data_IF_320476020472
#
_entry.id   IF_320476020472
#
_cell.length_a   1.000
_cell.length_b   1.000
_cell.length_c   1.000
_cell.angle_alpha   90.00
_cell.angle_beta   90.00
_cell.angle_gamma   90.00
#
_symmetry.space_group_name_H-M   'P 1'
#
loop_
_entity.id
_entity.type
_entity.pdbx_description
1 polymer ?
#
# COMPACT_ATOMS: atom_id res chain seq x y z
N UNK A 1 11.46 13.43 -8.41
CA UNK A 1 10.66 13.65 -9.40
C UNK A 1 10.02 14.44 -8.98
N UNK A 2 10.43 16.15 -9.20
CA UNK A 2 10.40 17.48 -8.81
C UNK A 2 10.98 18.32 -9.34
N UNK A 3 12.10 17.92 -9.92
CA UNK A 3 13.41 18.67 -10.35
C UNK A 3 13.14 19.13 -12.02
N UNK A 4 12.04 18.99 -12.12
CA UNK A 4 11.47 19.75 -13.70
C UNK A 4 10.39 20.37 -13.63
N UNK A 5 9.60 21.33 -12.41
CA UNK A 5 8.36 22.10 -12.31
C UNK A 5 9.13 23.54 -12.47
N UNK A 6 8.54 24.09 -13.18
CA UNK A 6 9.00 25.81 -13.06
C UNK A 6 7.99 26.87 -11.64
N UNK A 7 6.99 25.89 -10.97
CA UNK A 7 6.22 26.61 -10.12
C UNK A 7 6.18 25.82 -8.76
N UNK A 8 6.23 25.71 -7.33
CA UNK A 8 6.14 25.17 -6.89
C UNK A 8 5.00 26.10 -5.47
N UNK A 9 3.76 24.49 -5.16
CA UNK A 9 3.26 25.24 -3.87
C UNK A 9 3.88 24.62 -2.83
N UNK A 10 2.96 24.86 -1.55
CA UNK A 10 3.51 24.44 -0.27
C UNK A 10 3.08 23.16 -0.13
N UNK A 11 3.81 22.33 0.14
CA UNK A 11 3.25 20.79 0.88
C UNK A 11 2.44 20.59 1.68
N UNK A 12 0.92 19.96 1.30
CA UNK A 12 0.33 19.76 2.05
C UNK A 12 0.22 19.05 3.61
N UNK A 13 1.60 18.29 3.28
CA UNK A 13 1.96 17.40 4.68
C UNK A 13 2.99 18.38 5.56
N UNK A 14 3.12 19.43 5.32
CA UNK A 14 3.86 19.93 5.68
C UNK A 14 3.57 21.36 6.39
N UNK A 15 4.37 22.41 7.33
CA UNK A 15 3.93 23.18 7.73
C UNK A 15 5.10 24.21 8.12
N UNK A 16 5.13 25.45 8.66
CA UNK A 16 6.22 26.50 8.97
C UNK A 16 5.85 27.24 10.23
N UNK A 17 7.12 27.96 10.43
CA UNK A 17 6.85 28.44 11.35
C UNK A 17 7.78 29.10 11.82
N UNK A 18 8.25 30.88 12.50
CA UNK A 18 8.96 31.69 12.00
C UNK A 18 9.31 32.43 13.57
N UNK A 19 10.57 31.98 14.23
CA UNK A 19 10.69 32.80 15.17
C UNK A 19 12.04 33.88 15.02
N UNK A 20 11.67 34.88 15.09
CA UNK A 20 12.88 35.89 14.56
C UNK A 20 13.54 35.57 13.23
N UNK A 21 14.83 35.30 12.74
CA UNK A 21 15.60 34.62 12.17
C UNK A 21 15.47 33.08 11.61
N UNK A 22 14.77 32.21 12.53
CA UNK A 22 15.02 30.89 13.03
C UNK A 22 13.53 30.63 11.98
N UNK A 23 13.45 29.82 10.85
CA UNK A 23 12.69 28.89 10.39
C UNK A 23 12.36 27.83 11.02
N UNK A 24 11.48 27.11 11.43
CA UNK A 24 10.98 26.06 11.65
C UNK A 24 9.95 24.93 10.92
N UNK A 25 10.44 24.19 10.31
CA UNK A 25 9.83 23.25 9.80
C UNK A 25 8.93 22.22 10.07
N UNK A 26 7.90 21.82 9.93
CA UNK A 26 7.56 20.37 10.30
C UNK A 26 6.94 19.81 8.98
N UNK A 27 7.56 18.54 8.38
CA UNK A 27 7.28 17.29 7.79
C UNK A 27 7.53 16.26 8.46
N UNK A 28 8.21 15.18 7.86
CA UNK A 28 8.54 14.09 8.26
C UNK A 28 9.46 14.27 9.48
N UNK A 29 10.22 15.44 9.29
CA UNK A 29 11.08 15.50 10.67
C UNK A 29 10.78 16.93 11.01
N UNK A 30 11.13 17.03 12.15
CA UNK A 30 11.24 18.79 12.42
C UNK A 30 12.50 19.11 12.45
N UNK A 31 12.84 20.20 11.48
CA UNK A 31 14.00 20.85 10.89
C UNK A 31 13.74 22.50 11.60
N UNK A 32 14.85 22.90 11.87
CA UNK A 32 14.97 24.38 12.41
C UNK A 32 16.35 24.95 11.29
N UNK A 33 16.36 25.51 10.84
CA UNK A 33 16.78 26.73 9.81
C UNK A 33 17.18 27.89 10.53
N UNK A 34 18.65 28.31 11.26
CA UNK A 34 19.11 29.47 11.93
C UNK A 34 19.59 30.79 10.48
N UNK A 35 19.34 31.70 11.08
CA UNK A 35 19.51 32.78 9.99
C UNK A 35 19.12 32.59 8.81
N UNK A 36 17.98 32.36 8.75
CA UNK A 36 16.92 32.12 7.03
C UNK A 36 16.72 33.70 7.25
N UNK A 37 17.29 34.14 5.55
CA UNK A 37 16.91 35.27 4.96
C UNK A 37 15.57 35.66 5.19
N UNK A 38 15.40 36.93 5.04
CA UNK A 38 14.16 38.03 5.03
C UNK A 38 13.09 37.02 3.65
N UNK A 39 13.84 37.26 2.90
CA UNK A 39 13.75 36.92 0.97
C UNK A 39 13.04 35.53 1.11
N UNK A 40 13.58 34.46 1.57
CA UNK A 40 12.41 33.26 2.52
C UNK A 40 11.61 33.02 3.31
N UNK A 41 11.06 34.23 3.57
CA UNK A 41 10.01 34.16 4.66
C UNK A 41 8.92 34.72 3.41
N UNK A 42 9.24 35.86 3.02
CA UNK A 42 8.44 36.15 2.46
C UNK A 42 8.18 35.38 0.88
N UNK A 43 9.22 34.95 0.45
CA UNK A 43 8.68 33.70 -1.13
C UNK A 43 7.71 32.56 0.06
N UNK A 44 7.47 32.31 1.23
CA UNK A 44 7.24 30.92 2.04
C UNK A 44 6.14 31.75 2.31
N UNK A 45 5.56 32.79 2.80
CA UNK A 45 4.44 33.71 2.72
C UNK A 45 3.52 33.33 1.43
N UNK A 46 4.39 34.27 0.41
CA UNK A 46 3.67 34.49 -1.09
C UNK A 46 2.76 32.73 -1.44
N UNK A 47 3.81 31.99 -1.39
CA UNK A 47 3.55 30.50 -2.24
C UNK A 47 2.38 30.23 -0.81
N UNK A 48 2.60 30.35 0.58
CA UNK A 48 1.18 29.50 1.23
C UNK A 48 -0.20 30.09 0.64
N UNK A 49 -0.25 31.16 -0.25
CA UNK A 49 -1.43 31.85 -0.38
C UNK A 49 -1.51 32.06 -1.64
N UNK A 50 -0.65 31.33 -2.51
CA UNK A 50 -0.88 30.87 -4.01
C UNK A 50 -1.13 29.16 -4.27
N UNK A 51 -2.33 28.60 -4.71
CA UNK A 51 -2.81 27.29 -4.80
C UNK A 51 -2.34 27.08 -6.21
N UNK A 52 -1.60 28.00 -7.13
CA UNK A 52 -1.02 27.48 -8.82
C UNK A 52 0.72 27.38 -8.58
N UNK A 53 0.63 27.82 -7.33
CA UNK A 53 2.21 27.51 -6.95
C UNK A 53 3.13 29.01 -7.58
N UNK A 54 4.38 29.34 -7.25
CA UNK A 54 5.23 30.28 -7.33
C UNK A 54 6.73 29.69 -8.24
N UNK A 55 7.27 30.35 -8.99
CA UNK A 55 8.48 30.30 -9.81
C UNK A 55 9.37 30.63 -8.63
N UNK A 56 10.69 29.75 -8.86
CA UNK A 56 11.72 29.81 -8.08
C UNK A 56 12.06 31.59 -7.78
N UNK A 57 12.36 32.11 -6.96
CA UNK A 57 12.72 33.45 -6.89
C UNK A 57 13.66 33.62 -7.52
N UNK A 58 14.32 34.92 -8.73
CA UNK A 58 15.47 35.26 -9.01
C UNK A 58 16.54 35.84 -8.31
N UNK A 59 17.82 34.99 -7.98
CA UNK A 59 18.31 36.12 -7.41
C UNK A 59 19.32 35.81 -6.38
N UNK A 60 20.31 35.91 -5.82
CA UNK A 60 20.98 35.60 -4.70
C UNK A 60 21.32 34.61 -4.26
N UNK A 61 21.44 34.05 -3.00
CA UNK A 61 21.06 32.41 -2.15
C UNK A 61 19.90 31.54 -2.38
N UNK A 62 18.83 32.24 -3.47
CA UNK A 62 17.52 32.13 -2.99
C UNK A 62 16.99 30.51 -3.79
N UNK A 63 17.75 30.37 -4.76
CA UNK A 63 17.71 28.59 -5.49
C UNK A 63 18.42 27.76 -4.73
N UNK A 64 19.50 28.31 -3.49
CA UNK A 64 19.89 27.11 -2.84
C UNK A 64 18.57 26.90 -1.74
N UNK A 65 18.35 28.03 -1.16
CA UNK A 65 17.43 27.49 -0.13
C UNK A 65 15.83 26.86 -0.77
N UNK A 66 15.69 27.31 -2.04
CA UNK A 66 14.62 26.54 -2.57
C UNK A 66 14.63 25.08 -2.77
N UNK A 67 15.81 25.03 -3.53
CA UNK A 67 16.67 23.27 -3.24
C UNK A 67 16.30 22.56 -1.89
N UNK A 68 16.90 23.17 -0.87
CA UNK A 68 17.01 22.71 0.20
C UNK A 68 15.24 22.48 0.66
N UNK A 69 14.38 23.44 0.24
CA UNK A 69 12.99 23.29 0.90
C UNK A 69 12.70 21.89 0.10
N UNK A 70 12.43 21.49 -0.80
CA UNK A 70 12.60 20.49 -2.01
C UNK A 70 12.62 19.37 -1.56
N UNK A 71 14.11 19.50 -1.06
CA UNK A 71 14.93 17.99 -0.63
C UNK A 71 13.80 17.69 0.91
N UNK A 72 13.58 19.11 1.65
CA UNK A 72 12.44 18.69 2.69
C UNK A 72 11.44 18.52 2.61
N UNK A 73 10.77 18.46 1.49
CA UNK A 73 9.46 18.26 1.04
C UNK A 73 8.79 19.48 1.71
N UNK A 74 8.95 20.46 1.62
CA UNK A 74 8.34 21.63 2.29
C UNK A 74 7.19 22.71 1.29
N UNK A 75 7.63 22.13 -0.28
CA UNK A 75 7.52 22.58 -1.23
C UNK A 75 7.40 21.24 -2.27
N UNK A 76 6.34 21.51 -3.10
CA UNK A 76 6.18 20.09 -3.89
C UNK A 76 5.80 21.16 -5.55
N UNK A 77 5.98 20.40 -6.70
CA UNK A 77 5.29 20.32 -7.74
C UNK A 77 3.56 20.88 -7.41
N UNK A 78 3.01 21.71 -8.54
CA UNK A 78 1.36 22.00 -8.75
C UNK A 78 0.76 20.80 -8.86
N UNK A 79 -0.04 20.40 -8.48
CA UNK A 79 -1.04 18.93 -8.51
C UNK A 79 -2.60 19.98 -8.77
N UNK A 80 -3.11 18.20 -9.41
CA UNK A 80 -4.56 18.47 -9.88
C UNK A 80 -5.29 18.33 -8.12
N UNK A 81 -6.16 19.05 -8.03
CA UNK A 81 -6.54 19.82 -7.07
C UNK A 81 -8.36 19.25 -7.34
N UNK A 82 -8.49 18.92 -8.43
CA UNK A 82 -10.02 18.65 -8.61
C UNK A 82 -10.76 17.65 -7.93
N UNK A 83 -9.83 16.97 -6.97
CA UNK A 83 -10.03 15.75 -5.60
C UNK A 83 -10.28 16.71 -4.61
N UNK A 84 -10.47 18.05 -3.78
CA UNK A 84 -10.43 18.58 -3.28
C UNK A 84 -11.63 18.05 -2.62
N UNK A 85 -13.20 18.02 -3.02
CA UNK A 85 -14.51 17.99 -3.02
C UNK A 85 -14.64 15.75 -2.92
N UNK A 86 -13.90 15.39 -3.20
CA UNK A 86 -13.62 13.61 -2.86
C UNK A 86 -13.25 13.11 -1.51
N UNK A 87 -13.36 11.80 -1.04
CA UNK A 87 -13.07 11.24 -0.15
C UNK A 87 -11.45 11.09 -0.34
N UNK A 88 -10.81 11.11 -1.44
CA UNK A 88 -9.70 11.16 -1.66
C UNK A 88 -8.76 12.18 -1.37
N UNK A 89 -9.35 13.38 -0.73
CA UNK A 89 -8.81 14.89 -0.71
C UNK A 89 -6.66 14.62 -0.07
N UNK A 90 -7.33 13.46 1.06
CA UNK A 90 -5.97 13.61 2.66
C UNK A 90 -4.58 12.72 1.56
N UNK A 91 -4.83 11.64 0.64
CA UNK A 91 -4.63 10.81 0.11
C UNK A 91 -4.29 11.71 -1.32
N UNK A 92 -4.48 12.10 -1.60
CA UNK A 92 -4.08 12.78 -2.95
C UNK A 92 -2.72 13.73 -2.74
N UNK A 93 -3.24 14.52 -1.43
CA UNK A 93 -2.41 15.56 -0.81
C UNK A 93 -0.80 14.68 -0.16
N UNK A 94 -1.10 13.48 0.18
CA UNK A 94 0.24 12.74 0.54
C UNK A 94 0.77 12.16 -0.66
N UNK A 95 -0.39 11.77 -1.68
CA UNK A 95 1.24 11.55 -3.05
C UNK A 95 1.95 12.54 -3.03
N UNK A 96 1.15 14.08 -3.31
CA UNK A 96 1.81 15.17 -3.68
C UNK A 96 2.91 15.34 -3.42
N UNK A 97 2.94 15.12 -1.65
CA UNK A 97 3.98 15.23 -0.88
C UNK A 97 4.99 14.04 -0.89
N UNK A 98 4.71 13.25 -1.40
CA UNK A 98 5.82 12.47 -2.12
C UNK A 98 6.61 12.40 -3.23
N UNK A 99 6.15 13.68 -3.68
CA UNK A 99 6.72 13.70 -5.08
C UNK A 99 6.29 13.08 -6.31
N UNK A 100 5.00 12.43 -6.09
CA UNK A 100 4.54 12.06 -7.34
C UNK A 100 3.26 13.08 -8.10
N UNK A 101 3.37 13.04 -8.85
CA UNK A 101 1.76 13.40 -9.57
C UNK A 101 0.61 12.49 -9.17
N UNK A 102 -0.04 13.65 -8.10
CA UNK A 102 -0.88 12.98 -7.55
C UNK A 102 -2.41 12.92 -8.12
N UNK A 103 -2.71 13.71 -9.11
CA UNK A 103 -3.84 13.47 -9.76
C UNK A 103 -3.56 12.03 -10.50
N UNK A 104 -2.54 12.38 -11.67
CA UNK A 104 -2.24 10.55 -12.24
C UNK A 104 -2.21 10.15 -11.01
N UNK A 105 -1.43 9.56 -9.87
CA UNK A 105 -1.51 8.52 -9.41
C UNK A 105 -3.19 8.08 -9.36
N UNK A 106 -4.00 9.44 -8.33
CA UNK A 106 -4.74 8.62 -8.49
C UNK A 106 -6.11 7.90 -9.77
N UNK A 107 -5.72 8.56 -10.39
CA UNK A 107 -6.15 8.04 -12.06
C UNK A 107 -5.82 7.07 -12.08
N UNK A 108 -4.79 6.10 -11.71
CA UNK A 108 -4.12 4.99 -11.64
C UNK A 108 -4.98 3.80 -10.80
N UNK A 109 -4.76 4.35 -9.76
CA UNK A 109 -4.68 3.81 -8.75
C UNK A 109 -6.84 2.95 -9.49
N UNK A 110 -7.70 4.51 -9.91
CA UNK A 110 -8.99 4.14 -10.76
C UNK A 110 -9.38 2.97 -11.74
N UNK A 111 -8.19 3.57 -12.32
CA UNK A 111 -7.82 1.82 -13.32
C UNK A 111 -7.11 0.86 -13.05
N UNK A 112 -7.14 0.13 -11.66
CA UNK A 112 -6.20 -0.73 -11.49
C UNK A 112 -6.89 -1.63 -11.45
N UNK A 113 -6.50 -3.11 -11.61
CA UNK A 113 -7.23 -4.04 -11.36
C UNK A 113 -6.36 -5.55 -10.62
N UNK A 114 -7.31 -5.35 -9.53
CA UNK A 114 -6.61 -6.50 -8.41
C UNK A 114 -7.62 -7.45 -8.06
N UNK A 115 -7.34 -8.47 -8.10
CA UNK A 115 -7.46 -9.88 -7.60
C UNK A 115 -7.22 -10.36 -6.30
N UNK A 116 -7.91 -10.48 -5.25
CA UNK A 116 -7.74 -10.47 -3.85
C UNK A 116 -7.84 -12.25 -3.67
N UNK A 117 -7.11 -13.26 -3.75
CA UNK A 117 -7.21 -15.03 -3.09
C UNK A 117 -7.46 -14.73 -1.31
N UNK A 118 -8.30 -14.81 -1.26
CA UNK A 118 -8.54 -14.81 0.39
C UNK A 118 -8.71 -13.97 0.60
N UNK A 119 -10.07 -13.62 0.95
CA UNK A 119 -10.67 -12.36 1.99
C UNK A 119 -11.19 -12.75 3.34
N UNK A 120 -10.29 -13.78 4.49
CA UNK A 120 -9.70 -13.37 5.59
C UNK A 120 -9.29 -12.32 6.18
N UNK A 121 -8.36 -12.43 7.47
CA UNK A 121 -8.11 -11.60 8.10
C UNK A 121 -7.41 -10.88 7.50
N UNK A 122 -6.41 -11.23 6.87
CA UNK A 122 -5.15 -10.43 5.65
C UNK A 122 -5.77 -9.58 4.71
N UNK A 123 -6.41 -10.71 4.19
CA UNK A 123 -6.93 -10.37 2.56
C UNK A 123 -8.26 -9.52 2.97
N UNK A 124 -8.91 -9.04 4.00
CA UNK A 124 -10.32 -8.16 4.33
C UNK A 124 -9.55 -7.33 4.73
N UNK A 125 -8.09 -7.52 5.49
CA UNK A 125 -7.85 -5.82 5.74
C UNK A 125 -6.66 -5.58 4.32
N UNK A 126 -6.07 -5.91 3.20
CA UNK A 126 -5.59 -5.30 1.82
C UNK A 126 -6.66 -5.28 1.00
N UNK A 127 -8.14 -5.91 1.18
CA UNK A 127 -8.83 -5.06 0.09
C UNK A 127 -9.36 -3.96 0.92
N UNK A 128 -9.82 -3.37 2.55
CA UNK A 128 -9.93 -2.41 3.03
C UNK A 128 -9.18 -1.14 3.16
N UNK A 129 -7.70 -1.74 2.59
CA UNK A 129 -6.63 -0.38 1.90
C UNK A 129 -7.13 -0.01 0.48
N UNK A 130 -7.32 -1.18 -0.30
CA UNK A 130 -7.66 -1.34 -2.01
C UNK A 130 -8.85 -0.36 -1.94
N UNK A 131 -9.88 -0.59 -1.50
CA UNK A 131 -11.25 0.25 -1.63
C UNK A 131 -11.10 1.69 -1.52
N UNK A 132 -10.44 1.66 0.13
CA UNK A 132 -10.21 3.27 0.56
C UNK A 132 -9.49 3.89 -0.34
N UNK A 133 -8.42 3.60 -0.81
CA UNK A 133 -7.38 4.34 -2.26
C UNK A 133 -8.40 4.10 -3.18
N UNK A 134 -9.22 4.18 -3.56
CA UNK A 134 -9.97 3.77 -4.47
C UNK A 134 -9.56 3.19 -5.88
N UNK A 135 -9.14 1.97 -5.62
CA UNK A 135 -9.17 0.88 -6.69
C UNK A 135 -10.48 0.47 -7.49
N UNK A 136 -10.53 0.44 -8.43
CA UNK A 136 -11.51 0.68 -9.02
C UNK A 136 -11.94 -0.70 -9.89
N UNK A 137 -10.96 -1.90 -10.30
CA UNK A 137 -10.97 -3.24 -10.87
C UNK A 137 -10.88 -4.07 -8.99
N UNK A 138 -11.61 -4.95 -9.01
CA UNK A 138 -11.39 -6.15 -7.50
C UNK A 138 -12.24 -7.52 -8.43
N UNK A 139 -11.47 -8.10 -8.13
CA UNK A 139 -11.68 -9.63 -8.04
C UNK A 139 -11.65 -10.65 -6.77
N UNK A 140 -12.54 -10.88 -6.43
CA UNK A 140 -13.00 -11.34 -4.69
C UNK A 140 -12.66 -12.90 -4.96
N UNK A 141 -11.75 -13.62 -4.58
CA UNK A 141 -11.77 -15.44 -4.61
C UNK A 141 -11.73 -15.84 -2.75
N UNK A 142 -12.50 -16.47 -2.55
CA UNK A 142 -12.73 -17.05 -1.46
C UNK A 142 -13.49 -18.48 -1.40
N UNK A 143 -12.65 -19.65 -0.78
CA UNK A 143 -14.26 -20.86 -1.03
C UNK A 143 -14.86 -20.97 0.76
N UNK A 144 -14.84 -19.86 1.64
CA UNK A 144 -15.06 -20.37 2.96
C UNK A 144 -16.51 -19.41 2.79
N UNK A 145 -17.39 -19.68 3.88
CA UNK A 145 -18.54 -19.16 4.68
C UNK A 145 -17.80 -18.41 5.75
N UNK A 146 -18.69 -17.24 5.70
CA UNK A 146 -18.69 -16.47 7.04
C UNK A 146 -18.84 -17.24 8.58
N UNK A 147 -18.20 -17.22 9.22
CA UNK A 147 -18.42 -18.24 10.74
C UNK A 147 -17.94 -17.53 12.17
N UNK A 148 -18.26 -17.86 13.14
CA UNK A 148 -18.59 -16.89 14.44
C UNK A 148 -16.94 -16.45 14.37
N UNK A 149 -15.69 -17.90 15.13
CA UNK A 149 -14.37 -17.31 15.09
C UNK A 149 -13.91 -16.24 14.38
N UNK A 150 -14.09 -15.60 12.81
CA UNK A 150 -13.90 -15.17 11.85
C UNK A 150 -14.03 -13.41 12.72
N UNK A 151 -15.04 -13.40 13.48
CA UNK A 151 -15.73 -11.91 13.51
C UNK A 151 -14.47 -11.23 14.83
N UNK A 152 -13.75 -11.65 15.34
CA UNK A 152 -12.13 -11.54 16.04
C UNK A 152 -11.51 -11.00 15.52
N UNK A 153 -11.36 -10.84 13.82
CA UNK A 153 -9.76 -10.81 13.31
C UNK A 153 -10.19 -10.07 11.55
N UNK A 154 -11.61 -10.43 11.33
CA UNK A 154 -12.19 -10.16 10.08
C UNK A 154 -13.23 -8.99 9.97
N UNK A 155 -13.16 -7.91 10.06
CA UNK A 155 -13.67 -6.87 10.34
C UNK A 155 -14.79 -6.10 9.11
N UNK A 156 -14.78 -7.45 8.31
CA UNK A 156 -16.15 -6.41 6.66
C UNK A 156 -16.90 -7.43 7.36
N UNK A 157 -16.88 -8.22 8.27
CA UNK A 157 -18.10 -9.67 8.29
C UNK A 157 -18.90 -8.79 9.89
N UNK A 158 -20.33 -8.85 9.84
CA UNK A 158 -21.26 -8.70 11.10
C UNK A 158 -21.57 -10.36 11.27
N UNK A 159 -22.50 -9.94 12.63
CA UNK A 159 -22.87 -11.29 13.27
C UNK A 159 -23.64 -11.85 12.60
N UNK A 160 -24.64 -10.72 11.81
CA UNK A 160 -25.66 -11.17 10.97
C UNK A 160 -25.32 -11.98 9.56
N UNK A 161 -23.78 -11.98 9.10
CA UNK A 161 -23.51 -12.19 8.35
C UNK A 161 -22.86 -14.17 8.34
N UNK A 162 -23.16 -14.52 9.62
CA UNK A 162 -22.53 -15.85 10.12
C UNK A 162 -23.43 -16.76 8.98
N UNK A 163 -22.88 -17.96 8.25
CA UNK A 163 -22.87 -18.67 7.45
C UNK A 163 -23.46 -18.17 5.86
N UNK A 164 -22.89 -17.15 5.54
CA UNK A 164 -22.79 -16.66 4.24
C UNK A 164 -21.76 -16.48 3.65
N UNK A 165 -21.76 -16.28 2.00
CA UNK A 165 -20.20 -16.90 1.45
C UNK A 165 -19.64 -15.48 1.52
N UNK A 166 -18.19 -15.58 2.31
CA UNK A 166 -17.13 -14.32 2.70
C UNK A 166 -17.09 -13.47 1.38
N UNK A 167 -17.40 -13.96 -0.07
CA UNK A 167 -17.05 -13.10 -0.91
C UNK A 167 -18.48 -12.20 -1.24
N UNK A 168 -19.43 -12.64 -0.97
CA UNK A 168 -20.78 -11.62 -1.03
C UNK A 168 -21.04 -10.94 -0.36
N UNK A 169 -20.41 -11.24 1.14
CA UNK A 169 -20.62 -10.02 2.21
C UNK A 169 -19.59 -9.21 1.63
N UNK A 170 -18.19 -9.87 1.37
CA UNK A 170 -17.18 -8.43 1.24
C UNK A 170 -17.18 -7.43 -0.21
N UNK A 171 -18.27 -8.52 -1.20
CA UNK A 171 -18.43 -7.50 -2.15
C UNK A 171 -19.57 -6.21 -2.07
N UNK A 172 -20.58 -7.06 -1.14
CA UNK A 172 -21.73 -5.55 -0.54
C UNK A 172 -20.73 -4.84 0.61
N UNK A 173 -19.82 -5.41 0.80
CA UNK A 173 -18.79 -4.10 1.72
C UNK A 173 -18.02 -3.17 0.97
N UNK A 174 -17.77 -3.73 -0.44
CA UNK A 174 -16.83 -2.66 -1.56
C UNK A 174 -17.97 -1.80 -2.09
N UNK A 175 -19.07 -2.34 -2.54
CA UNK A 175 -20.39 -1.59 -3.08
C UNK A 175 -20.42 -0.30 -2.01
N UNK A 176 -20.93 -0.55 -0.93
CA UNK A 176 -21.11 0.40 0.14
C UNK A 176 -20.44 1.69 0.36
N UNK A 177 -19.06 0.90 -0.28
CA UNK A 177 -17.89 2.15 0.28
C UNK A 177 -17.45 2.77 -0.88
N UNK A 178 -17.16 2.11 -1.72
CA UNK A 178 -16.77 2.74 -3.56
C UNK A 178 -18.28 2.15 -4.18
N UNK A 179 -18.95 2.93 -4.41
CA UNK A 179 -20.23 2.70 -5.54
C UNK A 179 -19.73 2.67 -6.98
N UNK A 180 -19.10 3.37 -7.25
CA UNK A 180 -18.28 2.72 -8.71
C UNK A 180 -17.60 2.06 -9.32
N UNK A 181 -17.20 1.17 -7.83
CA UNK A 181 -16.29 -0.17 -8.13
C UNK A 181 -17.54 -0.83 -8.31
N UNK A 182 -16.88 -2.16 -9.37
CA UNK A 182 -17.83 -3.44 -9.75
C UNK A 182 -16.89 -4.56 -9.32
N UNK A 183 -17.36 -5.23 -7.86
CA UNK A 183 -16.48 -5.98 -7.94
C UNK A 183 -16.80 -7.04 -8.15
N UNK A 184 -15.99 -8.41 -8.88
CA UNK A 184 -16.43 -9.66 -9.09
C UNK A 184 -16.27 -10.36 -7.94
N UNK A 185 -17.46 -11.61 -7.52
CA UNK A 185 -17.18 -12.45 -6.42
C UNK A 185 -16.89 -14.07 -7.25
N UNK A 186 -16.16 -14.75 -6.48
CA UNK A 186 -16.16 -15.83 -7.26
C UNK A 186 -16.05 -16.86 -5.47
N UNK A 187 -16.72 -17.58 -5.33
CA UNK A 187 -17.21 -18.27 -4.12
C UNK A 187 -15.90 -19.91 -4.43
N UNK A 188 -15.12 -20.15 -4.65
CA UNK A 188 -13.76 -21.36 -4.86
C UNK A 188 -12.41 -21.26 -4.21
N UNK A 189 -12.74 -22.31 -4.05
CA UNK A 189 -11.07 -22.45 -3.19
C UNK A 189 -10.23 -22.85 -4.61
N UNK A 190 -8.90 -22.40 -4.49
CA UNK A 190 -7.56 -22.33 -5.68
C UNK A 190 -6.78 -23.42 -5.43
N UNK A 191 -7.10 -24.20 -5.70
CA UNK A 191 -5.90 -25.66 -6.18
C UNK A 191 -4.76 -25.88 -6.85
N UNK A 192 -5.02 -25.03 -7.99
CA UNK A 192 -4.52 -25.22 -9.40
C UNK A 192 -3.99 -24.03 -9.86
N UNK A 193 -2.78 -23.45 -10.64
CA UNK A 193 -2.86 -22.55 -11.59
C UNK A 193 -3.74 -22.20 -12.61
N UNK A 194 -4.41 -23.35 -13.10
CA UNK A 194 -5.46 -23.05 -14.05
C UNK A 194 -6.73 -22.79 -13.59
N UNK A 195 -6.95 -22.62 -12.07
CA UNK A 195 -8.05 -22.47 -11.83
C UNK A 195 -8.09 -20.99 -11.14
N UNK A 196 -7.36 -20.41 -11.28
CA UNK A 196 -6.42 -18.80 -11.36
C UNK A 196 -6.59 -18.21 -12.02
N UNK A 197 -6.00 -18.52 -12.94
CA UNK A 197 -6.13 -17.87 -14.48
C UNK A 197 -7.52 -17.02 -15.03
N UNK A 198 -8.46 -17.59 -14.83
CA UNK A 198 -9.93 -16.57 -15.52
C UNK A 198 -10.42 -15.68 -14.39
N UNK A 199 -9.12 -15.68 -13.40
CA UNK A 199 -9.86 -14.48 -12.26
C UNK A 199 -8.81 -13.59 -12.68
N UNK A 200 -7.63 -13.91 -13.06
CA UNK A 200 -6.10 -12.62 -13.46
C UNK A 200 -6.49 -12.28 -14.80
N UNK A 201 -6.24 -10.59 -15.00
CA UNK A 201 -6.20 -9.52 -15.91
C UNK A 201 -5.19 -9.28 -16.17
N UNK A 202 -4.26 -9.58 -17.07
CA UNK A 202 -2.99 -8.95 -17.90
C UNK A 202 -2.80 -7.62 -17.61
N UNK A 203 -1.26 -7.31 -17.26
CA UNK A 203 -0.84 -6.13 -16.71
C UNK A 203 -2.09 -5.80 -15.17
N UNK A 204 -2.24 -6.43 -14.79
CA UNK A 204 -3.34 -6.51 -12.92
C UNK A 204 -2.17 -6.74 -12.28
N UNK A 205 -2.77 -7.18 -10.75
CA UNK A 205 -2.30 -7.09 -9.61
C UNK A 205 -2.93 -8.78 -8.80
N UNK A 206 -2.37 -9.44 -8.40
CA UNK A 206 -2.80 -10.57 -7.71
C UNK A 206 -2.48 -10.23 -5.56
N UNK A 207 -3.15 -10.09 -4.77
CA UNK A 207 -3.31 -10.32 -3.69
C UNK A 207 -3.26 -11.64 -2.99
N UNK A 208 -1.79 -12.76 -3.09
CA UNK A 208 -2.32 -13.90 -2.11
C UNK A 208 -2.05 -13.53 -0.75
N UNK A 209 -3.42 -13.99 -0.11
CA UNK A 209 -3.59 -14.04 1.32
C UNK A 209 -4.83 -15.22 1.64
N UNK A 210 -4.26 -16.39 1.36
CA UNK A 210 -4.89 -17.82 1.70
C UNK A 210 -4.19 -18.43 1.78
N UNK A 211 -4.21 -19.54 2.84
CA UNK A 211 -3.24 -20.35 3.88
C UNK A 211 -3.41 -21.96 3.21
N UNK A 212 -4.02 -22.13 2.24
CA UNK A 212 -3.87 -23.43 1.80
C UNK A 212 -4.64 -23.68 0.10
N UNK A 213 -4.08 -24.55 -0.77
CA UNK A 213 -3.16 -25.30 -0.09
C UNK A 213 -1.48 -24.99 0.43
N UNK A 214 -0.42 -25.42 0.74
CA UNK A 214 1.12 -25.21 1.01
C UNK A 214 1.64 -24.92 -0.28
N UNK A 215 0.78 -25.20 -1.36
CA UNK A 215 1.68 -24.81 -2.26
C UNK A 215 1.57 -23.72 -3.52
N UNK A 216 0.33 -22.83 -2.58
CA UNK A 216 -0.42 -22.22 -2.79
C UNK A 216 0.37 -20.79 -3.76
N UNK A 217 1.47 -20.49 -3.09
CA UNK A 217 2.38 -19.44 -3.51
C UNK A 217 3.28 -19.86 -4.91
N UNK A 218 3.35 -21.31 -5.07
CA UNK A 218 3.48 -21.49 -6.25
C UNK A 218 3.19 -21.41 -7.44
N UNK A 219 1.87 -21.88 -7.19
CA UNK A 219 0.74 -22.21 -8.00
C UNK A 219 0.47 -20.26 -8.38
N UNK A 220 0.02 -19.46 -7.59
CA UNK A 220 -0.12 -18.35 -7.74
C UNK A 220 0.97 -17.86 -8.38
N UNK A 221 2.28 -17.97 -8.45
CA UNK A 221 3.38 -17.07 -9.71
C UNK A 221 3.15 -18.03 -10.47
N UNK A 222 3.30 -18.97 -10.55
CA UNK A 222 2.63 -19.71 -11.84
C UNK A 222 1.91 -19.03 -12.73
N UNK A 223 0.44 -18.90 -12.15
CA UNK A 223 -0.43 -17.94 -12.96
C UNK A 223 -0.31 -16.86 -12.95
N UNK A 224 0.60 -16.20 -12.51
CA UNK A 224 0.79 -14.56 -13.23
C UNK A 224 2.09 -14.47 -13.91
N UNK A 225 2.72 -15.40 -13.72
CA UNK A 225 3.42 -15.36 -14.89
C UNK A 225 3.09 -15.91 -16.58
N UNK A 226 2.02 -16.52 -16.49
CA UNK A 226 1.03 -17.09 -17.57
C UNK A 226 0.51 -15.73 -18.05
N UNK A 227 -0.42 -14.86 -17.32
CA UNK A 227 -1.01 -14.05 -17.63
C UNK A 227 -0.30 -12.39 -17.23
N UNK A 228 0.99 -12.24 -16.87
CA UNK A 228 1.65 -11.03 -16.86
C UNK A 228 0.54 -10.19 -15.68
N UNK A 229 1.30 -11.05 -14.79
CA UNK A 229 0.26 -10.12 -13.28
C UNK A 229 1.73 -9.84 -12.60
N UNK A 230 1.28 -8.64 -11.81
CA UNK A 230 2.06 -8.57 -10.44
C UNK A 230 1.71 -9.62 -9.36
N UNK A 231 2.32 -9.88 -8.34
CA UNK A 231 1.42 -10.51 -7.29
C UNK A 231 2.09 -9.76 -5.63
N UNK A 232 1.06 -9.27 -4.86
CA UNK A 232 2.10 -9.50 -3.57
C UNK A 232 1.95 -10.84 -2.34
N UNK A 233 2.54 -11.19 -1.91
CA UNK A 233 2.36 -12.19 -0.88
C UNK A 233 2.51 -11.61 0.54
N UNK A 234 1.83 -12.65 1.76
CA UNK A 234 2.29 -12.15 3.13
C UNK A 234 2.23 -13.41 3.99
N UNK A 235 2.47 -13.17 5.22
CA UNK A 235 1.68 -14.31 6.30
C UNK A 235 1.76 -13.49 7.90
N UNK A 236 1.42 -14.45 8.74
CA UNK A 236 1.03 -14.13 9.78
C UNK A 236 1.83 -15.14 10.43
N UNK A 237 2.54 -15.25 11.71
CA UNK A 237 3.11 -16.17 12.67
C UNK A 237 2.80 -15.63 14.28
N UNK A 238 2.97 -16.28 15.14
CA UNK A 238 2.86 -16.17 16.47
C UNK A 238 3.52 -14.63 16.94
N UNK A 239 5.13 -15.00 16.77
CA UNK A 239 5.85 -13.20 16.81
C UNK A 239 6.31 -12.82 15.53
N UNK A 240 6.06 -12.93 14.46
CA UNK A 240 6.29 -12.93 12.99
C UNK A 240 4.89 -12.16 12.42
N UNK A 241 5.31 -11.28 11.84
CA UNK A 241 4.42 -10.82 10.81
C UNK A 241 5.09 -10.59 9.31
N UNK A 242 4.82 -11.05 7.87
CA UNK A 242 5.41 -10.78 6.87
C UNK A 242 5.10 -9.99 5.81
N UNK A 243 4.78 -8.91 5.21
CA UNK A 243 4.84 -8.52 4.09
C UNK A 243 5.41 -8.67 3.00
N UNK A 244 5.22 -9.30 1.68
CA UNK A 244 6.02 -9.20 0.52
C UNK A 244 6.77 -10.76 0.31
N UNK A 245 7.37 -10.52 -0.53
CA UNK A 245 8.17 -9.33 -1.78
C UNK A 245 6.42 -9.46 -2.65
N UNK A 246 6.67 -8.12 -3.44
CA UNK A 246 5.57 -7.53 -4.37
C UNK A 246 6.67 -8.25 -5.71
N UNK A 247 6.47 -9.18 -6.60
CA UNK A 247 7.11 -9.74 -7.84
C UNK A 247 6.22 -9.71 -8.60
N UNK A 248 6.99 -8.74 -10.00
CA UNK A 248 6.21 -8.67 -11.10
C UNK A 248 6.41 -10.40 -11.62
N UNK A 249 6.31 -10.03 -13.00
CA UNK A 249 6.00 -11.09 -13.89
C UNK A 249 7.71 -11.44 -14.17
N UNK A 250 8.73 -10.29 -14.39
CA UNK A 250 9.81 -10.78 -14.86
C UNK A 250 10.94 -11.52 -13.87
N UNK A 251 10.26 -11.17 -12.50
CA UNK A 251 11.34 -11.81 -11.15
C UNK A 251 10.41 -12.87 -10.28
N UNK A 252 9.22 -13.62 -11.31
CA UNK A 252 9.10 -14.96 -11.03
C UNK A 252 9.66 -16.19 -10.99
N UNK A 253 10.64 -16.07 -12.10
CA UNK A 253 11.22 -16.97 -11.90
C UNK A 253 12.38 -17.34 -10.71
N UNK A 254 12.72 -16.25 -10.59
CA UNK A 254 13.88 -16.26 -9.36
C UNK A 254 13.16 -16.05 -8.07
N UNK A 255 11.95 -15.60 -8.22
CA UNK A 255 11.20 -15.98 -6.48
C UNK A 255 10.62 -17.77 -6.53
N UNK A 256 10.22 -18.75 -7.57
CA UNK A 256 9.87 -19.88 -7.60
C UNK A 256 11.60 -20.29 -7.27
N UNK A 257 12.55 -20.50 -7.74
CA UNK A 257 13.60 -20.95 -7.68
C UNK A 257 13.97 -20.91 -6.16
N UNK A 258 13.64 -19.44 -5.45
CA UNK A 258 13.77 -19.25 -3.84
C UNK A 258 12.54 -20.20 -3.04
N UNK A 259 11.58 -20.15 -3.05
CA UNK A 259 10.97 -21.10 -2.34
C UNK A 259 11.19 -22.70 -2.80
N UNK A 260 11.80 -23.29 -3.90
CA UNK A 260 12.08 -24.14 -3.77
C UNK A 260 13.57 -25.21 -3.33
N UNK A 261 13.95 -24.10 -3.20
CA UNK A 261 15.42 -23.98 -2.30
C UNK A 261 14.94 -24.19 -0.73
N UNK A 262 14.00 -22.73 -0.39
CA UNK A 262 13.65 -22.82 1.06
C UNK A 262 12.95 -24.31 1.32
N UNK A 263 12.09 -24.71 0.65
CA UNK A 263 11.32 -26.27 1.35
C UNK A 263 12.61 -27.10 0.92
N UNK A 264 13.67 -27.84 0.22
CA UNK A 264 14.67 -28.28 0.57
C UNK A 264 15.19 -28.43 1.38
N UNK A 265 15.32 -27.24 1.78
CA UNK A 265 15.96 -26.73 3.43
C UNK A 265 15.14 -26.83 4.48
N UNK A 266 13.69 -26.96 4.72
CA UNK A 266 12.84 -27.30 5.36
C UNK A 266 12.50 -28.17 5.94
N UNK A 267 13.07 -29.78 5.30
CA UNK A 267 13.08 -30.56 5.62
C UNK A 267 11.42 -31.54 6.21
N UNK A 268 10.71 -30.59 6.05
CA UNK A 268 9.08 -31.36 6.50
C UNK A 268 8.07 -30.49 6.25
N UNK A 269 7.00 -30.88 6.31
CA UNK A 269 5.32 -30.05 5.60
C UNK A 269 5.23 -29.22 7.01
N UNK A 270 4.89 -27.59 6.44
CA UNK A 270 4.50 -27.42 7.96
C UNK A 270 3.40 -27.21 7.62
N UNK A 271 2.29 -27.02 8.85
CA UNK A 271 1.00 -27.22 8.79
C UNK A 271 0.44 -25.43 8.74
N UNK A 272 -0.56 -25.31 8.44
CA UNK A 272 -0.71 -23.61 8.89
C UNK A 272 -1.21 -23.83 10.76
N UNK A 273 -0.70 -22.59 11.23
CA UNK A 273 -1.19 -22.43 12.37
C UNK A 273 -2.71 -22.06 12.36
N UNK A 274 -3.36 -22.50 13.69
CA UNK A 274 -4.97 -22.34 13.26
C UNK A 274 -5.14 -20.94 14.70
N UNK A 275 -3.84 -20.74 15.10
CA UNK A 275 -4.13 -19.64 16.30
C UNK A 275 -4.13 -18.37 15.36
N UNK A 276 -4.69 -17.01 15.55
CA UNK A 276 -4.68 -15.90 14.62
C UNK A 276 -5.29 -14.90 15.27
N UNK A 277 -4.26 -13.96 15.45
CA UNK A 277 -4.64 -12.70 16.31
C UNK A 277 -4.72 -11.57 15.55
N UNK A 278 -5.83 -10.78 15.68
CA UNK A 278 -6.42 -9.79 14.80
C UNK A 278 -5.17 -8.53 14.39
N UNK A 279 -4.90 -7.75 15.39
CA UNK A 279 -3.86 -7.06 15.39
C UNK A 279 -2.70 -7.40 13.90
N UNK A 280 -1.87 -8.58 14.61
CA UNK A 280 -1.30 -9.38 13.76
C UNK A 280 -1.49 -9.46 12.03
N UNK A 281 -2.75 -9.61 12.06
CA UNK A 281 -3.47 -9.85 10.27
C UNK A 281 -3.55 -8.42 9.91
N UNK A 282 -4.27 -7.80 10.88
CA UNK A 282 -4.32 -6.18 10.57
C UNK A 282 -2.92 -5.38 10.22
N UNK A 283 -1.72 -6.18 10.86
CA UNK A 283 -0.74 -5.22 10.69
C UNK A 283 0.15 -5.37 9.06
N UNK A 284 -0.06 -6.59 8.94
CA UNK A 284 0.18 -7.40 7.98
C UNK A 284 -0.03 -6.59 6.37
N UNK A 285 -1.68 -6.83 6.99
CA UNK A 285 -2.58 -6.42 5.75
C UNK A 285 -2.78 -5.29 4.99
N UNK A 286 -2.12 -3.94 6.19
CA UNK A 286 -2.19 -2.62 5.87
C UNK A 286 -0.61 -2.57 5.13
N UNK A 287 0.31 -2.77 5.47
CA UNK A 287 1.46 -3.36 5.26
C UNK A 287 1.23 -3.65 3.86
N UNK A 288 1.01 -4.72 3.49
CA UNK A 288 0.53 -5.26 1.89
C UNK A 288 -0.23 -4.83 1.19
N UNK A 289 -1.16 -4.36 1.57
CA UNK A 289 -2.13 -2.82 0.83
C UNK A 289 -1.65 -1.71 0.46
N UNK A 290 -0.79 -0.99 1.39
CA UNK A 290 0.25 0.27 1.23
C UNK A 290 1.13 -0.43 0.14
N UNK A 291 2.02 -1.40 0.47
CA UNK A 291 3.15 -1.95 -0.53
C UNK A 291 2.42 -1.53 -1.73
N UNK A 292 1.75 -2.67 -2.12
CA UNK A 292 0.39 -2.89 -3.48
C UNK A 292 0.23 -1.66 -3.92
N UNK A 293 -0.24 -1.03 -3.32
CA UNK A 293 -0.65 1.08 -3.94
C UNK A 293 0.80 1.00 -4.61
N UNK A 294 1.99 1.18 -3.91
CA UNK A 294 3.16 1.90 -4.34
C UNK A 294 3.54 0.79 -5.41
N UNK A 295 3.44 -0.16 -5.34
CA UNK A 295 3.78 -1.04 -6.42
C UNK A 295 2.57 -0.44 -8.07
N UNK A 296 1.39 -0.27 -7.64
CA UNK A 296 0.54 0.36 -8.62
C UNK A 296 0.91 1.41 -8.73
N UNK A 297 0.86 1.90 -8.29
CA UNK A 297 1.76 3.77 -8.21
C UNK A 297 3.24 3.65 -9.10
N UNK A 298 4.28 2.40 -9.45
CA UNK A 298 5.46 2.45 -9.53
C UNK A 298 6.33 2.93 -8.83
N UNK A 299 6.37 3.32 -7.56
CA UNK A 299 6.86 3.89 -6.48
C UNK A 299 7.33 2.23 -5.63
N UNK A 300 8.63 2.43 -5.92
CA UNK A 300 9.99 1.38 -4.87
C UNK A 300 9.52 1.80 -3.36
N UNK A 301 8.59 0.49 -3.08
CA UNK A 301 8.53 0.07 -1.77
C UNK A 301 9.37 -0.63 -1.49
N UNK A 302 9.88 -1.04 -0.19
CA UNK A 302 11.03 -2.27 0.76
C UNK A 302 10.53 -3.48 0.25
N UNK A 303 9.56 -3.71 -0.06
CA UNK A 303 9.01 -5.24 -0.56
C UNK A 303 9.03 -5.41 -2.19
N UNK A 304 9.14 -4.52 -2.86
CA UNK A 304 9.83 -4.55 -4.54
C UNK A 304 10.71 -5.89 -4.79
N UNK A 305 11.79 -6.02 -3.42
CA UNK A 305 12.71 -6.75 -3.86
C UNK A 305 12.96 -8.09 -2.82
N UNK A 306 12.64 -7.52 -1.66
CA UNK A 306 12.56 -8.74 -0.34
C UNK A 306 11.01 -8.45 0.04
N UNK A 307 11.56 -9.56 1.12
CA UNK A 307 9.98 -9.54 2.47
C UNK A 307 10.60 -8.91 3.49
N UNK A 308 9.77 -8.35 4.18
CA UNK A 308 9.74 -7.09 5.14
C UNK A 308 8.98 -8.24 6.29
N UNK A 309 9.74 -7.91 7.25
CA UNK A 309 9.55 -8.83 8.71
C UNK A 309 8.90 -7.59 9.52
N UNK A 310 7.90 -7.71 9.73
CA UNK A 310 6.51 -7.27 10.84
C UNK A 310 7.05 -7.84 12.50
N UNK A 311 6.76 -6.71 13.52
CA UNK A 311 6.86 -7.18 15.19
C UNK A 311 7.82 -7.87 15.47
N UNK A 312 9.19 -7.98 14.54
CA UNK A 312 10.42 -8.79 15.31
C UNK A 312 10.50 -8.02 16.57
N UNK A 313 10.30 -8.37 17.74
CA UNK A 313 11.17 -9.22 18.73
C UNK A 313 11.57 -10.39 19.19
N UNK A 314 13.12 -9.86 19.06
CA UNK A 314 13.95 -10.68 19.86
C UNK A 314 13.31 -10.98 21.42
N UNK A 315 12.59 -12.13 21.78
CA UNK A 315 13.05 -12.11 23.12
C UNK A 315 14.09 -12.49 23.38
N UNK A 316 14.68 -11.87 23.87
CA UNK A 316 16.28 -12.31 24.70
C UNK A 316 15.65 -13.58 25.75
N UNK A 317 16.19 -14.37 25.26
CA UNK A 317 15.96 -15.94 26.32
C UNK A 317 16.62 -15.67 27.42
N UNK A 318 16.18 -14.76 28.37
CA UNK A 318 16.99 -14.44 30.14
C UNK A 318 16.62 -15.86 30.21
N UNK A 319 17.15 -16.76 29.99
CA UNK A 319 16.78 -18.06 31.16
C UNK A 319 17.68 -17.93 32.14
N UNK A 320 16.90 -17.52 32.96
CA UNK A 320 17.26 -17.03 33.99
C UNK A 320 17.08 -18.52 34.34
N UNK A 321 17.71 -19.86 35.13
CA UNK A 321 17.63 -20.22 36.16
C UNK A 321 19.06 -21.01 36.56
#
# INVERSE_FOLDING_TARGET
MAEGSDRYVLSPAATWSREGDELRVFSDEVLLVRRCPEAMFAWLEAVSDDPLGLPVPRGGNTDAIVRTLLRLRLVVAPFDRSWQSSAWRNQVEYFAALGLDAGAAQGRLRAAHVTVLGVGGIGGAVLAELVGAGVGGLTLVDGDRVALENLNRQYLYRRCDVGRAKVDVAREWVRERLPEAEPTAAMETIMTSEALVPYLREGGFLVVAADRPASLPELCAQACLERGVSMITGGCGLRVGSSGPLIRPADVPAFLASLQEAKAAAGTAVTPMAASFGPVNTLVGATMGRDLIFGILGVSARTTSHRVELLGTALTRECGR
#
